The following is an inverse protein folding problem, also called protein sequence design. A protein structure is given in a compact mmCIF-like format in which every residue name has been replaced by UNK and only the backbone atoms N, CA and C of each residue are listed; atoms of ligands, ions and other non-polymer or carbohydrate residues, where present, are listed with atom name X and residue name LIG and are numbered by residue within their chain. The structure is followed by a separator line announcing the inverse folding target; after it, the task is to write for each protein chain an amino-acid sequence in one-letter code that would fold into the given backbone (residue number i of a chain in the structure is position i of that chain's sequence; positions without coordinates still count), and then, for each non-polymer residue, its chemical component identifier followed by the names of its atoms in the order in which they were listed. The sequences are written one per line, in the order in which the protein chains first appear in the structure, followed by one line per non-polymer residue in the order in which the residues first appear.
data_IF_932588362307
#
_entry.id   IF_932588362307
#
_cell.length_a   1.000
_cell.length_b   1.000
_cell.length_c   1.000
_cell.angle_alpha   90.00
_cell.angle_beta   90.00
_cell.angle_gamma   90.00
#
_symmetry.space_group_name_H-M   'P 1'
#
loop_
_entity.id
_entity.type
_entity.pdbx_description
1 polymer ?
#
# COMPACT_ATOMS: atom_id res chain seq x y z
N UNK A 1 4.94 -4.05 10.91
CA UNK A 1 4.30 -2.42 11.72
C UNK A 1 3.08 -3.24 11.93
N UNK A 2 1.89 -3.55 11.34
CA UNK A 2 1.06 -3.56 12.09
C UNK A 2 0.46 -5.02 12.82
N UNK A 3 1.26 -5.78 12.82
CA UNK A 3 1.06 -6.89 13.74
C UNK A 3 1.69 -6.62 15.23
N UNK A 4 0.63 -7.34 16.14
CA UNK A 4 1.42 -7.24 17.65
C UNK A 4 2.40 -8.49 17.64
N UNK A 5 3.56 -7.62 18.44
CA UNK A 5 4.93 -8.54 18.55
C UNK A 5 4.84 -8.46 20.41
N UNK A 6 5.69 -9.40 21.23
CA UNK A 6 5.60 -10.04 22.29
C UNK A 6 5.97 -8.60 23.31
N UNK A 7 6.49 -7.38 22.53
CA UNK A 7 7.26 -6.34 23.16
C UNK A 7 6.38 -5.12 22.79
N UNK A 8 5.66 -5.02 21.56
CA UNK A 8 5.41 -3.87 20.59
C UNK A 8 4.18 -3.78 20.61
N UNK A 9 3.31 -3.62 20.29
CA UNK A 9 1.75 -3.23 20.05
C UNK A 9 1.87 -3.05 18.39
N UNK A 10 1.10 -3.67 17.52
CA UNK A 10 1.29 -2.96 16.09
C UNK A 10 0.95 -1.68 15.82
N UNK A 11 1.12 -0.91 14.79
CA UNK A 11 0.55 0.45 14.85
C UNK A 11 -0.67 0.60 13.99
N UNK A 12 -1.43 1.69 14.33
CA UNK A 12 -2.58 1.73 13.43
C UNK A 12 -2.38 2.25 12.10
N UNK A 13 -3.23 1.64 11.31
CA UNK A 13 -3.46 2.19 9.36
C UNK A 13 -2.94 3.18 8.92
N UNK A 14 -3.18 4.37 9.60
CA UNK A 14 -3.35 5.85 9.83
C UNK A 14 -1.71 5.72 9.99
N UNK A 15 -0.87 5.26 10.70
CA UNK A 15 0.46 5.46 11.02
C UNK A 15 0.86 5.01 9.58
N UNK A 16 0.60 3.62 10.01
CA UNK A 16 1.44 2.62 8.83
C UNK A 16 1.49 3.33 7.47
N UNK A 17 0.43 3.96 7.03
CA UNK A 17 0.07 4.62 5.71
C UNK A 17 1.15 5.91 5.67
N UNK A 18 1.05 6.55 6.86
CA UNK A 18 1.87 7.81 6.81
C UNK A 18 3.53 7.50 6.92
N UNK A 19 4.21 6.21 7.05
CA UNK A 19 5.25 6.19 7.22
C UNK A 19 5.90 5.09 5.90
N UNK A 20 5.27 4.25 5.20
CA UNK A 20 5.40 4.46 4.13
C UNK A 20 5.38 5.42 2.74
N UNK A 21 4.35 6.53 3.15
CA UNK A 21 4.66 7.66 2.41
C UNK A 21 6.02 8.41 2.58
N UNK A 22 6.72 8.99 4.10
CA UNK A 22 7.55 9.10 4.71
C UNK A 22 8.74 8.60 3.96
N UNK A 23 8.84 6.61 4.04
CA UNK A 23 10.13 6.30 3.21
C UNK A 23 9.63 6.39 1.86
N UNK A 24 8.73 6.30 1.13
CA UNK A 24 9.00 6.89 -0.18
C UNK A 24 9.83 7.64 -0.55
N UNK A 25 10.63 7.22 -1.95
CA UNK A 25 11.83 7.57 -2.28
C UNK A 25 13.07 7.66 -1.57
N UNK A 26 13.26 6.46 -0.70
CA UNK A 26 14.25 6.21 0.25
C UNK A 26 14.30 5.08 0.53
N UNK A 27 14.00 4.39 1.15
CA UNK A 27 13.53 2.68 1.61
C UNK A 27 12.75 2.26 0.58
N UNK A 28 11.81 2.69 0.13
CA UNK A 28 10.51 2.37 -0.63
C UNK A 28 10.74 3.52 -2.20
N UNK A 29 10.73 2.16 -3.06
CA UNK A 29 10.29 2.78 -4.77
C UNK A 29 8.90 3.63 -4.28
N UNK A 30 8.85 5.22 -4.96
CA UNK A 30 8.16 5.61 -4.80
C UNK A 30 7.15 5.06 -5.86
N UNK A 31 7.17 4.41 -6.70
CA UNK A 31 5.54 3.93 -7.85
C UNK A 31 5.51 2.59 -7.21
N UNK A 32 6.18 2.04 -6.44
CA UNK A 32 5.77 0.69 -5.45
C UNK A 32 4.90 0.85 -4.29
N UNK A 33 5.23 2.47 -3.91
CA UNK A 33 4.29 2.87 -2.46
C UNK A 33 3.31 3.35 -3.35
N UNK A 34 2.85 3.97 -3.83
CA UNK A 34 1.50 4.44 -4.61
C UNK A 34 0.60 3.61 -5.34
N UNK A 35 1.31 2.74 -6.22
CA UNK A 35 0.46 1.65 -6.20
C UNK A 35 -0.17 0.54 -5.00
N UNK A 36 0.81 0.31 -4.63
CA UNK A 36 0.31 -0.51 -2.86
C UNK A 36 -0.87 0.34 -2.24
N UNK A 37 -0.39 1.48 -1.72
CA UNK A 37 -1.94 2.58 -1.71
C UNK A 37 -3.09 2.35 -2.27
N UNK A 38 -3.22 2.57 -3.64
CA UNK A 38 -3.84 2.36 -4.40
C UNK A 38 -4.82 0.97 -4.52
N UNK A 39 -4.36 -0.11 -4.88
CA UNK A 39 -5.18 -1.38 -4.47
C UNK A 39 -4.94 -1.62 -2.83
N UNK A 40 -4.80 -0.92 -1.94
CA UNK A 40 -5.01 -1.24 -0.53
C UNK A 40 -6.25 -0.67 0.23
N UNK A 41 -6.12 0.26 -1.04
CA UNK A 41 -7.70 1.32 -0.99
C UNK A 41 -8.82 0.90 -1.70
N UNK A 42 -8.09 0.51 -2.60
CA UNK A 42 -9.50 -0.53 -3.33
C UNK A 42 -9.87 -1.80 -2.38
N UNK A 43 -8.76 -2.60 -2.10
CA UNK A 43 -9.43 -3.72 -1.10
C UNK A 43 -10.11 -3.29 0.31
N UNK A 44 -9.84 -2.16 0.99
CA UNK A 44 -10.79 -2.38 2.28
C UNK A 44 -12.04 -1.28 1.68
N UNK A 45 -12.69 -0.69 0.61
CA UNK A 45 -13.88 0.17 0.25
C UNK A 45 -14.25 -1.28 -0.77
N UNK A 46 -14.25 -2.20 -0.85
CA UNK A 46 -14.92 -3.52 -1.09
C UNK A 46 -14.87 -3.29 -2.75
N UNK A 47 -14.12 -2.70 -3.28
CA UNK A 47 -13.78 -3.01 -4.73
C UNK A 47 -12.81 -3.89 -4.87
N UNK A 48 -13.16 -4.95 -5.28
CA UNK A 48 -12.35 -5.66 -5.56
C UNK A 48 -11.87 -5.70 -7.42
N UNK A 49 -11.00 -4.72 -7.39
CA UNK A 49 -10.53 -4.45 -8.55
C UNK A 49 -11.64 -3.86 -9.69
N UNK A 50 -11.05 -2.63 -10.52
CA UNK A 50 -9.78 -2.87 -11.52
C UNK A 50 -9.00 -1.64 -11.91
N UNK A 51 -7.79 -2.16 -11.83
CA UNK A 51 -6.87 -0.93 -12.82
C UNK A 51 -6.80 -1.18 -13.83
N UNK A 52 -7.27 -0.12 -14.73
CA UNK A 52 -7.67 -0.40 -16.36
C UNK A 52 -6.39 0.32 -16.76
N UNK A 53 -5.24 1.29 -16.16
CA UNK A 53 -4.09 1.24 -16.04
C UNK A 53 -2.97 0.14 -16.38
N UNK A 54 -2.84 -0.68 -16.17
CA UNK A 54 -2.44 -2.10 -15.97
C UNK A 54 -3.00 -3.28 -16.79
N UNK A 55 -3.70 -2.96 -17.56
CA UNK A 55 -4.45 -3.87 -18.50
C UNK A 55 -4.27 -3.57 -19.81
N UNK A 56 -3.72 -2.64 -20.47
CA UNK A 56 -3.08 -2.34 -21.21
C UNK A 56 -1.42 -2.11 -21.42
N UNK A 57 -0.82 -2.53 -20.02
CA UNK A 57 0.49 -3.07 -20.27
C UNK A 57 0.78 -4.45 -20.59
N UNK A 58 0.43 -4.75 -20.73
CA UNK A 58 0.42 -6.53 -20.47
C UNK A 58 -0.43 -6.97 -21.78
N UNK A 59 0.66 -7.24 -22.76
CA UNK A 59 -0.59 -7.83 -24.19
C UNK A 59 -0.71 -8.88 -24.28
N UNK A 60 -1.62 -9.29 -23.70
CA UNK A 60 -2.54 -10.68 -23.99
C UNK A 60 -4.57 -10.28 -24.13
#
# INVERSE_FOLDING_TARGET
MGADRPYRKGRTMDVIIAELKRCSGTQFDPKVVEVFLDIFMQWVTGNRCPNPDLENQIGI
#
